data_IF_704479005822
#
_entry.id   IF_704479005822
#
_cell.length_a   1.000
_cell.length_b   1.000
_cell.length_c   1.000
_cell.angle_alpha   90.00
_cell.angle_beta   90.00
_cell.angle_gamma   90.00
#
_symmetry.space_group_name_H-M   'P 1'
#
loop_
_entity.id
_entity.type
_entity.pdbx_description
1 polymer ?
#
# COMPACT_ATOMS: atom_id res chain seq x y z
N UNK A 1 5.86 13.27 13.04
CA UNK A 1 5.23 12.27 12.66
C UNK A 1 5.32 11.43 13.83
N UNK A 2 4.05 10.47 14.22
CA UNK A 2 4.25 9.58 15.39
C UNK A 2 5.47 8.23 15.30
N UNK A 3 5.19 8.29 13.79
CA UNK A 3 5.86 6.69 13.60
C UNK A 3 7.25 6.47 13.77
N UNK A 4 7.54 7.72 13.82
CA UNK A 4 9.09 7.93 14.08
C UNK A 4 9.84 7.33 15.51
N UNK A 5 8.26 7.17 16.48
CA UNK A 5 8.66 7.37 17.80
C UNK A 5 9.06 5.62 18.58
N UNK A 6 8.62 4.64 16.78
CA UNK A 6 8.58 3.02 17.03
C UNK A 6 9.93 2.38 16.96
N UNK A 7 10.20 1.90 18.24
CA UNK A 7 11.45 1.04 18.18
C UNK A 7 11.36 -0.46 18.08
N UNK A 8 11.22 -0.86 16.58
CA UNK A 8 11.30 -2.27 16.03
C UNK A 8 12.13 -3.28 16.88
N UNK A 9 13.45 -2.46 17.79
CA UNK A 9 13.88 -4.10 18.30
C UNK A 9 14.22 -4.02 20.10
N UNK A 10 12.42 -3.49 19.97
CA UNK A 10 12.12 -3.68 21.71
C UNK A 10 11.69 -4.96 21.94
N UNK A 11 12.38 -5.81 22.14
CA UNK A 11 12.07 -7.14 22.88
C UNK A 11 10.79 -7.30 23.81
N UNK A 12 10.42 -6.22 24.44
CA UNK A 12 8.99 -6.19 25.52
C UNK A 12 8.33 -5.49 24.82
N UNK A 13 8.20 -4.90 23.41
CA UNK A 13 6.49 -4.41 22.97
C UNK A 13 6.97 -4.39 21.67
N UNK A 14 6.25 -5.44 20.59
CA UNK A 14 6.15 -5.56 19.71
C UNK A 14 5.25 -4.08 19.05
N UNK A 15 5.82 -4.10 17.58
CA UNK A 15 5.89 -3.05 16.45
C UNK A 15 3.95 -2.75 16.38
N UNK A 16 3.22 -3.62 16.75
CA UNK A 16 2.00 -3.00 16.85
C UNK A 16 0.95 -3.13 18.36
N UNK A 17 1.65 -2.97 19.11
CA UNK A 17 1.53 -2.58 20.69
C UNK A 17 1.96 -1.16 20.34
N UNK A 18 3.25 -0.96 20.08
CA UNK A 18 3.59 0.79 19.88
C UNK A 18 2.38 1.62 18.97
N UNK A 19 2.05 0.72 17.94
CA UNK A 19 1.57 1.54 16.35
C UNK A 19 -0.01 1.86 17.47
N UNK A 20 0.02 0.66 18.27
CA UNK A 20 -1.99 1.25 18.93
C UNK A 20 -1.91 2.17 20.27
N UNK A 21 -0.45 2.41 20.76
CA UNK A 21 -0.77 3.18 21.81
C UNK A 21 -0.05 4.72 20.91
N UNK A 22 0.06 4.70 20.03
CA UNK A 22 0.48 5.82 18.93
C UNK A 22 -0.42 6.66 18.48
N UNK A 23 -1.57 5.42 18.42
CA UNK A 23 -2.90 5.92 17.76
C UNK A 23 -2.49 5.89 16.28
N UNK A 24 -1.31 5.73 15.35
CA UNK A 24 -1.27 5.14 14.09
C UNK A 24 -1.47 3.66 13.49
N UNK A 25 -2.44 3.90 12.29
CA UNK A 25 -2.39 2.14 11.40
C UNK A 25 -0.97 1.19 11.28
N UNK A 26 -1.00 -0.09 12.01
CA UNK A 26 0.00 -0.49 11.43
C UNK A 26 0.16 -0.42 9.68
N UNK A 27 -0.60 -0.30 9.01
CA UNK A 27 -0.02 -0.41 7.54
C UNK A 27 0.79 0.47 7.25
N UNK A 28 0.39 1.84 8.04
CA UNK A 28 1.06 3.04 7.87
C UNK A 28 2.57 2.72 8.20
N UNK A 29 2.93 1.92 9.30
CA UNK A 29 4.39 2.08 9.79
C UNK A 29 4.94 1.63 8.62
N UNK A 30 4.60 0.12 7.57
CA UNK A 30 5.59 -0.44 6.88
C UNK A 30 5.23 0.24 5.39
N UNK A 31 4.10 1.06 5.45
CA UNK A 31 4.35 2.07 3.88
C UNK A 31 5.35 2.77 4.03
N UNK A 32 6.01 2.82 2.73
CA UNK A 32 7.11 3.31 2.46
C UNK A 32 6.78 4.25 1.25
N UNK A 33 6.35 5.75 0.81
CA UNK A 33 5.92 6.12 -0.66
C UNK A 33 6.68 5.82 -1.13
N UNK A 34 6.42 5.17 -2.57
CA UNK A 34 7.79 4.83 -3.64
C UNK A 34 6.91 5.83 -4.43
N UNK A 35 7.97 6.67 -5.16
CA UNK A 35 8.01 7.84 -6.17
C UNK A 35 6.88 7.07 -7.45
N UNK A 36 6.14 7.90 -8.25
CA UNK A 36 5.58 7.53 -9.29
C UNK A 36 6.67 7.22 -10.26
N UNK A 37 6.64 5.44 -10.83
CA UNK A 37 7.73 5.56 -11.72
C UNK A 37 7.06 5.38 -12.87
N UNK A 38 7.99 5.71 -14.42
CA UNK A 38 7.15 5.59 -15.40
C UNK A 38 6.47 4.42 -16.33
N UNK A 39 6.87 3.26 -15.34
CA UNK A 39 6.24 2.11 -16.18
C UNK A 39 4.12 2.24 -15.02
N UNK A 40 4.01 2.85 -14.17
CA UNK A 40 3.13 2.94 -13.53
C UNK A 40 1.92 3.34 -15.03
N UNK A 41 2.14 4.98 -15.40
CA UNK A 41 1.00 5.61 -15.98
C UNK A 41 0.90 4.39 -17.23
N UNK A 42 2.23 3.69 -18.12
CA UNK A 42 1.90 2.37 -19.23
C UNK A 42 1.03 1.82 -18.45
N UNK A 43 1.03 0.92 -17.34
CA UNK A 43 0.01 0.04 -16.80
C UNK A 43 -1.10 0.38 -17.07
N UNK A 44 -1.34 2.09 -16.40
CA UNK A 44 -2.63 2.22 -16.37
C UNK A 44 -3.35 2.13 -17.74
N UNK A 45 -2.29 2.96 -18.83
CA UNK A 45 -3.03 2.87 -20.08
C UNK A 45 -3.51 1.31 -21.04
N UNK A 46 -2.44 1.15 -20.88
CA UNK A 46 -2.84 -0.93 -21.54
C UNK A 46 -3.75 -1.40 -20.16
N UNK A 47 -4.73 -1.10 -18.97
CA UNK A 47 -5.73 -1.62 -18.51
C UNK A 47 -7.04 -0.78 -19.28
N UNK A 48 -6.70 0.34 -19.06
CA UNK A 48 -7.70 1.43 -19.92
C UNK A 48 -8.28 1.01 -21.51
N UNK A 49 -6.82 0.54 -22.24
CA UNK A 49 -7.15 -0.02 -23.40
C UNK A 49 -7.98 -1.36 -23.35
N UNK A 50 -7.60 -2.44 -22.50
CA UNK A 50 -8.12 -3.75 -22.69
C UNK A 50 -9.74 -3.64 -21.90
N UNK A 51 -10.44 -2.87 -21.45
CA UNK A 51 -11.07 -2.75 -20.81
C UNK A 51 -12.21 -2.25 -22.07
N UNK A 52 -11.74 -0.49 -22.82
CA UNK A 52 -12.53 -0.28 -23.99
C UNK A 52 -12.42 -1.58 -24.98
N UNK A 53 -11.14 -2.56 -25.22
CA UNK A 53 -11.26 -3.34 -26.30
C UNK A 53 -12.32 -4.45 -25.91
N UNK A 54 -12.02 -4.69 -24.96
CA UNK A 54 -12.97 -6.20 -24.38
C UNK A 54 -13.94 -6.23 -23.27
N UNK A 55 -15.20 -4.96 -23.70
CA UNK A 55 -15.76 -5.20 -22.16
C UNK A 55 -16.58 -6.02 -21.08
N UNK A 56 -16.37 -7.31 -21.84
CA UNK A 56 -16.71 -8.62 -21.41
C UNK A 56 -15.83 -9.36 -21.08
N UNK A 57 -14.63 -9.25 -20.69
CA UNK A 57 -13.86 -9.97 -20.69
C UNK A 57 -13.69 -10.33 -19.27
N UNK A 58 -14.12 -11.40 -18.63
CA UNK A 58 -14.30 -11.90 -17.06
C UNK A 58 -16.10 -11.94 -16.43
N UNK A 59 -16.72 -11.24 -17.33
CA UNK A 59 -18.33 -11.54 -16.99
C UNK A 59 -18.84 -13.50 -17.49
N UNK A 60 -18.67 -14.34 -16.06
CA UNK A 60 -19.13 -15.64 -16.64
C UNK A 60 -20.60 -15.29 -17.08
N UNK A 61 -21.21 -15.77 -18.16
CA UNK A 61 -22.62 -16.07 -17.94
C UNK A 61 -23.57 -16.38 -17.33
#
# INVERSE_FOLDING_TARGET
MRRKLIEPNLHRLSVGKQCAVLSISWSSFYYAPKGESEMNPDLMKLTDKQFLETPFTGCSR
#
